data_IF_810307444227
#
_entry.id   IF_810307444227
#
_cell.length_a   1.000
_cell.length_b   1.000
_cell.length_c   1.000
_cell.angle_alpha   90.00
_cell.angle_beta   90.00
_cell.angle_gamma   90.00
#
_symmetry.space_group_name_H-M   'P 1'
#
loop_
_entity.id
_entity.type
_entity.pdbx_description
1 polymer ?
#
# COMPACT_ATOMS: atom_id res chain seq x y z
N UNK A 1 -7.20 0.75 12.01
CA UNK A 1 -6.49 1.85 12.32
C UNK A 1 -5.92 1.99 13.78
N UNK A 2 -4.90 1.68 13.82
CA UNK A 2 -4.26 1.46 15.32
C UNK A 2 -4.37 3.22 16.06
N UNK A 3 -4.41 2.64 17.44
CA UNK A 3 -4.15 2.95 18.64
C UNK A 3 -2.95 4.10 19.26
N UNK A 4 -1.84 3.45 18.80
CA UNK A 4 -0.19 4.08 19.29
C UNK A 4 -0.18 5.65 18.38
N UNK A 5 0.22 6.62 19.45
CA UNK A 5 0.47 8.35 19.36
C UNK A 5 1.89 8.22 18.72
N UNK A 6 1.97 9.26 18.54
CA UNK A 6 3.89 9.56 18.88
C UNK A 6 4.26 9.53 20.09
N UNK A 7 3.59 10.01 21.29
CA UNK A 7 3.97 10.04 22.45
C UNK A 7 4.39 8.75 23.09
N UNK A 8 3.69 7.76 22.98
CA UNK A 8 3.94 6.20 23.13
C UNK A 8 4.98 6.00 22.55
N UNK A 9 5.40 6.07 21.45
CA UNK A 9 6.98 5.76 20.54
C UNK A 9 7.90 6.79 21.47
N UNK A 10 7.50 8.01 21.54
CA UNK A 10 8.65 8.92 21.75
C UNK A 10 9.47 8.74 23.77
N UNK A 11 8.19 8.21 24.46
CA UNK A 11 8.26 7.67 25.93
C UNK A 11 9.12 6.37 25.25
N UNK A 12 8.92 5.26 24.91
CA UNK A 12 9.73 4.16 24.87
C UNK A 12 11.09 4.69 24.10
N UNK A 13 11.41 5.48 23.21
CA UNK A 13 12.69 6.00 22.92
C UNK A 13 13.47 6.69 23.93
N UNK A 14 12.94 7.68 24.61
CA UNK A 14 13.48 8.14 25.63
C UNK A 14 14.06 7.49 26.79
N UNK A 15 13.35 6.42 27.28
CA UNK A 15 13.78 5.13 27.95
C UNK A 15 15.33 4.48 27.56
N UNK A 16 15.10 3.93 26.33
CA UNK A 16 16.50 4.10 25.74
C UNK A 16 17.03 4.50 25.71
N UNK A 17 16.96 5.99 25.04
CA UNK A 17 18.21 7.13 25.14
C UNK A 17 18.42 7.53 26.37
N UNK A 18 17.92 7.60 27.21
CA UNK A 18 18.17 7.64 28.65
C UNK A 18 18.07 9.32 28.82
N UNK A 19 17.17 9.65 27.95
CA UNK A 19 16.84 11.64 27.63
C UNK A 19 15.59 11.71 28.22
N UNK A 20 15.27 11.02 29.33
CA UNK A 20 14.15 11.67 30.07
C UNK A 20 13.05 13.44 29.98
N UNK A 21 14.31 13.95 29.97
CA UNK A 21 14.00 15.77 29.85
C UNK A 21 13.92 15.87 28.34
N UNK A 22 14.34 14.94 27.40
CA UNK A 22 14.39 15.34 25.90
C UNK A 22 14.95 16.83 25.63
N UNK A 23 16.19 17.19 26.14
CA UNK A 23 16.70 18.14 26.08
C UNK A 23 18.22 18.04 24.95
N UNK A 24 18.38 16.63 24.53
CA UNK A 24 19.10 15.79 23.52
C UNK A 24 18.45 15.68 22.28
N UNK A 25 17.48 15.01 22.48
CA UNK A 25 16.61 15.25 21.50
C UNK A 25 15.27 15.16 22.13
N UNK A 26 14.61 16.25 20.98
CA UNK A 26 13.69 16.84 21.29
C UNK A 26 12.23 16.28 20.90
N UNK A 27 10.93 16.56 21.54
CA UNK A 27 9.66 15.98 21.00
C UNK A 27 9.54 15.99 19.54
N UNK A 28 9.69 17.58 18.99
CA UNK A 28 10.01 18.03 17.25
C UNK A 28 10.80 17.18 16.49
N UNK A 29 12.08 16.81 17.06
CA UNK A 29 12.80 15.93 15.94
C UNK A 29 12.59 14.25 16.33
N UNK A 30 12.19 13.70 17.24
CA UNK A 30 11.83 12.38 17.39
C UNK A 30 10.31 12.15 16.25
N UNK A 31 9.31 13.25 17.06
CA UNK A 31 8.00 13.20 15.36
C UNK A 31 8.67 13.40 14.42
N UNK A 32 9.59 14.07 13.74
CA UNK A 32 10.07 13.79 12.10
C UNK A 32 10.52 12.39 12.16
N UNK A 33 11.51 11.95 12.99
CA UNK A 33 11.69 10.55 12.70
C UNK A 33 10.41 9.50 12.73
N UNK A 34 9.68 9.74 13.59
CA UNK A 34 8.41 8.46 13.43
C UNK A 34 7.53 8.94 12.47
N UNK A 35 7.64 9.78 11.54
CA UNK A 35 7.26 10.49 10.38
C UNK A 35 7.75 9.62 8.79
N UNK A 36 9.40 9.71 9.28
CA UNK A 36 10.13 9.14 8.40
C UNK A 36 9.87 8.06 8.48
N UNK A 37 9.80 7.36 9.66
CA UNK A 37 9.71 5.80 9.38
C UNK A 37 8.57 5.39 9.13
N UNK A 38 7.19 6.24 9.23
CA UNK A 38 6.04 5.63 8.71
C UNK A 38 6.00 5.55 6.76
N UNK A 39 6.86 6.54 6.66
CA UNK A 39 7.40 6.38 4.91
C UNK A 39 8.02 5.57 4.63
N UNK A 40 8.95 5.27 5.01
CA UNK A 40 10.03 3.99 4.68
C UNK A 40 9.18 2.66 5.12
N UNK A 41 8.44 2.23 6.07
CA UNK A 41 7.54 1.02 6.19
C UNK A 41 6.90 1.18 4.73
N UNK A 42 6.17 1.89 4.80
CA UNK A 42 5.63 2.30 3.33
C UNK A 42 5.93 2.13 2.21
N UNK A 43 7.25 2.41 1.57
CA UNK A 43 8.31 2.31 0.62
C UNK A 43 8.61 0.37 0.64
N UNK A 44 8.96 0.10 1.43
CA UNK A 44 9.19 -1.79 2.11
C UNK A 44 7.44 -2.18 1.65
N UNK A 45 6.60 -1.87 2.30
CA UNK A 45 5.19 -2.54 2.64
C UNK A 45 3.99 -1.56 2.20
N UNK A 46 4.19 -1.48 0.84
CA UNK A 46 3.05 -0.67 0.62
C UNK A 46 1.54 -1.25 0.91
N UNK A 47 1.25 -2.34 1.10
CA UNK A 47 0.08 -3.00 1.57
C UNK A 47 0.11 -2.34 3.44
N UNK A 48 1.03 -2.11 3.89
CA UNK A 48 1.04 -1.13 5.11
C UNK A 48 -0.63 -0.22 5.56
N UNK A 49 -0.06 0.76 4.13
CA UNK A 49 -1.40 1.81 4.38
C UNK A 49 -2.24 1.12 3.32
N UNK A 50 -2.73 0.06 3.20
CA UNK A 50 -3.44 -0.46 2.08
C UNK A 50 -5.39 0.29 2.60
N UNK A 51 -5.78 0.70 1.38
CA UNK A 51 -6.85 1.22 1.64
C UNK A 51 -7.72 1.31 0.14
N UNK A 52 -9.27 0.72 1.03
CA UNK A 52 -10.32 0.73 -0.05
C UNK A 52 -11.17 1.81 0.03
N UNK A 53 -11.36 1.93 -1.72
CA UNK A 53 -11.87 3.71 -1.99
C UNK A 53 -12.85 3.27 -3.40
N UNK A 54 -13.66 3.91 -3.18
CA UNK A 54 -15.42 3.75 -4.04
C UNK A 54 -14.97 4.90 -5.19
N UNK A 55 -14.34 4.79 -6.51
CA UNK A 55 -13.54 5.87 -7.34
C UNK A 55 -14.91 5.99 -8.09
N UNK A 56 -14.61 6.78 -8.73
CA UNK A 56 -15.55 6.98 -10.12
C UNK A 56 -14.51 7.37 -10.75
N UNK A 57 -14.70 6.40 -12.22
CA UNK A 57 -13.65 6.66 -13.17
C UNK A 57 -13.82 7.59 -14.22
N UNK A 58 -12.74 8.14 -14.97
CA UNK A 58 -12.94 9.08 -15.89
C UNK A 58 -12.95 8.72 -17.18
N UNK A 59 -13.82 9.30 -18.08
CA UNK A 59 -14.06 8.98 -19.53
C UNK A 59 -12.54 8.17 -20.60
N UNK A 60 -12.46 7.23 -20.77
CA UNK A 60 -11.46 6.71 -21.35
C UNK A 60 -10.74 5.06 -20.98
N UNK A 61 -9.77 4.80 -21.39
CA UNK A 61 -9.04 3.57 -20.50
C UNK A 61 -8.32 4.22 -19.46
N UNK A 62 -7.61 4.82 -19.55
CA UNK A 62 -6.85 5.40 -18.29
C UNK A 62 -6.96 5.83 -17.53
N UNK A 63 -6.77 5.78 -16.23
CA UNK A 63 -7.66 5.99 -15.04
C UNK A 63 -6.13 6.00 -14.01
N UNK A 64 -6.48 6.98 -12.85
CA UNK A 64 -5.26 7.30 -12.05
C UNK A 64 -5.98 7.05 -10.82
N UNK A 65 -5.16 6.74 -10.01
CA UNK A 65 -5.28 6.73 -8.05
C UNK A 65 -5.97 7.92 -7.59
N UNK A 66 -6.61 7.73 -6.52
CA UNK A 66 -7.07 8.58 -6.19
C UNK A 66 -5.89 10.01 -5.01
N UNK A 67 -6.38 11.09 -4.58
CA UNK A 67 -5.21 11.63 -4.36
C UNK A 67 -4.46 10.95 -3.37
N UNK A 68 -3.18 11.29 -3.40
CA UNK A 68 -2.27 10.68 -2.12
C UNK A 68 -1.84 9.10 -2.50
N UNK A 69 -2.76 8.60 -3.50
CA UNK A 69 -2.46 6.93 -3.46
C UNK A 69 -0.97 7.23 -3.94
N UNK A 70 -0.54 5.84 -3.60
CA UNK A 70 1.20 5.23 -4.10
C UNK A 70 1.26 4.03 -5.11
N UNK A 71 0.41 3.56 -4.64
CA UNK A 71 0.57 1.83 -5.59
C UNK A 71 -0.86 1.32 -5.65
N UNK A 72 -1.17 0.62 -7.07
CA UNK A 72 -2.69 0.04 -7.05
C UNK A 72 -2.00 -1.32 -6.50
N UNK A 73 -2.99 -1.96 -5.69
CA UNK A 73 -2.98 -3.10 -5.11
C UNK A 73 -3.92 -3.80 -6.05
N UNK A 74 -5.23 -3.46 -5.73
CA UNK A 74 -6.11 -4.40 -7.18
C UNK A 74 -7.33 -3.33 -6.93
N UNK A 75 -8.19 -3.85 -8.17
CA UNK A 75 -8.70 -3.30 -8.54
C UNK A 75 -10.36 -4.60 -8.24
N UNK A 76 -11.44 -4.51 -7.97
CA UNK A 76 -12.11 -5.61 -7.04
C UNK A 76 -13.39 -5.91 -7.86
N UNK A 77 -14.37 -4.65 -7.53
CA UNK A 77 -15.58 -4.71 -8.55
C UNK A 77 -16.18 -3.77 -8.89
N UNK A 78 -17.18 -3.16 -9.96
CA UNK A 78 -17.83 -2.51 -10.34
C UNK A 78 -19.30 -1.84 -9.08
N UNK A 79 -19.12 -0.59 -8.68
CA UNK A 79 -20.17 -0.17 -7.87
C UNK A 79 -20.97 0.73 -8.30
N UNK A 80 -22.15 0.81 -7.62
CA UNK A 80 -23.14 1.63 -8.00
C UNK A 80 -23.01 3.47 -8.03
N UNK A 81 -22.13 3.80 -7.06
CA UNK A 81 -21.49 4.95 -7.06
C UNK A 81 -20.52 4.78 -6.01
N UNK A 82 -19.80 6.33 -5.39
CA UNK A 82 -18.67 5.89 -4.61
C UNK A 82 -19.34 6.47 -3.13
N UNK A 83 -20.37 6.69 -2.68
CA UNK A 83 -20.57 6.56 -1.02
C UNK A 83 -20.43 5.39 -0.62
N UNK A 84 -20.76 5.01 1.20
CA UNK A 84 -20.56 4.11 1.67
C UNK A 84 -21.36 3.03 1.61
N UNK A 85 -22.46 3.54 1.35
CA UNK A 85 -23.52 2.70 0.83
C UNK A 85 -24.04 2.11 0.07
N UNK A 86 -22.82 2.75 -1.20
CA UNK A 86 -23.21 1.96 -2.90
C UNK A 86 -23.08 0.49 -2.79
N UNK A 87 -23.74 -0.16 -3.39
CA UNK A 87 -23.83 -1.77 -3.54
C UNK A 87 -23.04 -2.23 -4.77
N UNK A 88 -22.21 -3.19 -4.40
CA UNK A 88 -21.32 -4.13 -5.45
C UNK A 88 -22.41 -4.71 -6.54
N UNK A 89 -21.37 -4.92 -7.71
CA UNK A 89 -21.72 -5.29 -8.72
C UNK A 89 -20.64 -5.94 -9.11
N UNK A 90 -20.79 -6.41 -10.23
CA UNK A 90 -19.68 -7.84 -11.21
C UNK A 90 -18.38 -7.15 -10.86
N UNK A 91 -18.01 -8.42 -10.57
CA UNK A 91 -16.20 -8.64 -9.93
C UNK A 91 -15.53 -8.21 -11.71
N UNK A 92 -14.28 -7.28 -11.15
CA UNK A 92 -13.34 -7.11 -12.34
C UNK A 92 -12.02 -8.12 -12.05
N UNK A 93 -11.87 -8.54 -13.00
CA UNK A 93 -10.59 -9.32 -13.22
C UNK A 93 -9.17 -8.44 -13.81
N UNK A 94 -8.04 -8.40 -12.96
CA UNK A 94 -6.70 -8.27 -13.86
C UNK A 94 -6.59 -9.34 -15.19
N UNK A 95 -5.85 -8.48 -16.44
CA UNK A 95 -5.57 -9.18 -17.53
C UNK A 95 -4.36 -8.71 -17.78
N UNK A 96 -3.36 -9.14 -18.42
CA UNK A 96 -2.08 -8.60 -19.44
C UNK A 96 -2.60 -8.26 -20.37
N UNK A 97 -1.70 -7.25 -20.51
CA UNK A 97 -1.90 -5.95 -21.65
C UNK A 97 -1.25 -6.51 -23.28
N UNK A 98 -0.46 -7.56 -23.58
CA UNK A 98 -0.32 -8.09 -24.68
C UNK A 98 -1.69 -9.08 -24.82
N UNK A 99 -2.13 -10.16 -23.84
CA UNK A 99 -2.99 -10.91 -24.11
C UNK A 99 -4.64 -10.04 -24.46
N UNK A 100 -4.50 -8.99 -23.76
CA UNK A 100 -6.17 -7.63 -24.21
C UNK A 100 -5.71 -7.71 -25.57
N UNK A 101 -3.94 -6.81 -26.00
CA UNK A 101 -4.02 -6.24 -27.10
C UNK A 101 -3.92 -7.46 -28.57
N UNK A 102 -3.55 -8.52 -28.24
CA UNK A 102 -4.34 -9.63 -28.78
C UNK A 102 -5.36 -10.15 -29.61
N UNK A 103 -6.43 -9.94 -28.41
CA UNK A 103 -7.75 -9.76 -28.84
C UNK A 103 -8.33 -9.12 -29.21
N UNK A 104 -8.11 -7.83 -28.95
CA UNK A 104 -8.93 -6.70 -28.87
C UNK A 104 -8.02 -5.62 -28.95
N UNK A 105 -7.11 -5.41 -30.57
CA UNK A 105 -6.28 -4.72 -30.48
C UNK A 105 -6.91 -2.94 -30.02
N UNK A 106 -8.36 -3.32 -30.81
CA UNK A 106 -8.40 -1.35 -30.72
C UNK A 106 -9.55 -0.93 -29.59
N UNK A 107 -9.15 -1.78 -28.03
CA UNK A 107 -9.63 -1.65 -27.20
C UNK A 107 -9.51 -0.20 -26.36
N UNK A 108 -8.64 0.65 -27.06
CA UNK A 108 -8.56 2.09 -26.59
C UNK A 108 -9.40 3.25 -27.29
N UNK A 109 -9.91 2.52 -28.65
CA UNK A 109 -10.66 3.29 -29.23
C UNK A 109 -11.81 3.38 -28.86
N UNK A 110 -12.67 4.71 -28.92
CA UNK A 110 -13.80 5.22 -28.37
C UNK A 110 -14.89 4.62 -28.99
N UNK A 111 -14.42 4.80 -30.52
CA UNK A 111 -15.69 4.76 -31.42
C UNK A 111 -15.98 3.02 -31.47
N UNK A 112 -15.29 1.94 -31.22
CA UNK A 112 -15.33 0.86 -30.79
C UNK A 112 -16.17 0.13 -30.61
N UNK A 113 -17.35 -0.68 -31.57
CA UNK A 113 -19.07 -0.96 -31.36
C UNK A 113 -19.14 -2.59 -30.42
N UNK A 114 -19.98 -2.91 -30.05
CA UNK A 114 -19.99 -4.42 -29.82
C UNK A 114 -19.38 -4.69 -28.83
N UNK A 115 -18.91 -5.70 -28.05
CA UNK A 115 -18.69 -6.22 -26.85
C UNK A 115 -17.53 -5.09 -26.63
N UNK A 116 -16.97 -4.85 -26.74
CA UNK A 116 -15.42 -4.16 -26.61
C UNK A 116 -15.83 -2.57 -26.21
N UNK A 117 -17.41 -2.03 -26.89
CA UNK A 117 -17.73 -0.64 -27.02
C UNK A 117 -17.26 -0.25 -25.40
N UNK A 118 -16.96 1.09 -25.08
CA UNK A 118 -17.13 1.65 -24.27
C UNK A 118 -18.41 2.06 -23.24
N UNK A 119 -18.24 1.62 -22.19
CA UNK A 119 -19.57 1.74 -20.84
C UNK A 119 -19.69 2.17 -20.25
N UNK A 120 -20.52 1.57 -18.65
CA UNK A 120 -20.27 2.36 -17.22
C UNK A 120 -19.55 0.99 -16.37
N UNK A 121 -19.72 -0.66 -17.02
CA UNK A 121 -19.71 -1.57 -16.90
C UNK A 121 -18.24 -1.87 -17.06
N UNK A 122 -16.93 -2.20 -15.99
CA UNK A 122 -15.60 -2.71 -16.50
C UNK A 122 -15.17 -4.48 -15.70
N UNK A 123 -14.87 -4.95 -16.99
CA UNK A 123 -14.92 -6.44 -17.30
C UNK A 123 -13.20 -6.41 -16.54
N UNK A 124 -12.52 -5.85 -17.18
CA UNK A 124 -11.12 -5.96 -16.43
C UNK A 124 -10.13 -4.72 -16.49
N UNK A 125 -8.93 -5.33 -15.57
CA UNK A 125 -8.04 -3.90 -15.53
C UNK A 125 -6.65 -4.94 -15.88
N UNK A 126 -5.97 -3.61 -16.09
CA UNK A 126 -4.58 -3.81 -16.33
C UNK A 126 -3.54 -2.85 -15.68
N UNK A 127 -2.71 -3.38 -15.15
CA UNK A 127 -1.84 -2.59 -14.09
C UNK A 127 -0.38 -3.03 -14.86
N UNK A 128 0.41 -1.55 -15.06
CA UNK A 128 2.09 -1.42 -15.00
C UNK A 128 2.79 -1.65 -13.72
N UNK A 129 3.45 -2.03 -13.46
CA UNK A 129 4.78 -1.63 -12.20
C UNK A 129 5.49 -0.84 -12.83
N UNK A 130 5.76 -0.02 -13.63
CA UNK A 130 6.46 0.90 -13.94
C UNK A 130 5.97 2.43 -13.76
N UNK A 131 4.49 2.08 -13.72
CA UNK A 131 3.24 3.53 -13.85
C UNK A 131 2.07 3.18 -12.57
N UNK A 132 2.96 3.61 -11.16
CA UNK A 132 2.22 2.39 -10.03
C UNK A 132 1.14 3.34 -9.87
N UNK A 133 0.69 4.37 -10.08
CA UNK A 133 -0.49 5.30 -10.00
C UNK A 133 -1.57 5.68 -11.08
N UNK A 134 -0.91 4.95 -12.37
CA UNK A 134 -2.50 4.69 -13.23
C UNK A 134 -2.80 2.90 -13.21
N UNK A 135 -3.68 3.12 -13.92
CA UNK A 135 -3.91 1.79 -14.55
C UNK A 135 -4.96 1.66 -15.73
N UNK A 136 -5.38 0.80 -16.32
CA UNK A 136 -6.15 1.01 -17.55
C UNK A 136 -7.57 -0.29 -17.64
N UNK A 137 -8.62 0.29 -17.79
CA UNK A 137 -10.00 -0.64 -17.73
C UNK A 137 -10.51 -0.68 -19.14
N UNK A 138 -11.16 -2.60 -19.19
CA UNK A 138 -11.25 -2.52 -20.66
C UNK A 138 -12.77 -2.94 -19.97
N UNK A 139 -13.69 -2.52 -20.78
CA UNK A 139 -13.61 -1.47 -21.64
C UNK A 139 -13.78 -0.54 -21.37
N UNK A 140 -13.28 0.55 -21.88
CA UNK A 140 -12.78 2.21 -21.38
C UNK A 140 -14.43 2.67 -20.96
N UNK A 141 -14.33 3.26 -20.52
CA UNK A 141 -15.91 4.15 -20.06
C UNK A 141 -16.05 5.23 -20.99
N UNK A 142 -17.46 5.16 -21.24
CA UNK A 142 -17.96 6.14 -22.46
C UNK A 142 -18.45 7.32 -21.98
N UNK A 143 -18.46 8.00 -22.98
CA UNK A 143 -18.40 9.78 -22.33
C UNK A 143 -19.93 9.95 -22.00
N UNK A 144 -19.93 10.83 -21.20
CA UNK A 144 -20.85 10.92 -20.22
C UNK A 144 -21.91 9.74 -19.66
N UNK A 145 -20.83 8.98 -19.69
CA UNK A 145 -21.50 7.31 -18.50
C UNK A 145 -20.73 7.70 -17.09
N UNK A 146 -21.20 7.04 -15.88
CA UNK A 146 -20.83 7.37 -14.93
C UNK A 146 -20.61 5.43 -14.30
N UNK A 147 -19.15 5.55 -14.37
CA UNK A 147 -18.02 3.97 -14.10
C UNK A 147 -18.04 3.71 -12.90
N UNK A 148 -18.31 3.30 -11.76
CA UNK A 148 -17.64 3.28 -10.59
C UNK A 148 -17.14 2.02 -10.38
N UNK A 149 -15.84 1.77 -9.25
CA UNK A 149 -15.24 1.06 -9.58
C UNK A 149 -14.60 1.03 -7.93
N UNK A 150 -14.94 -0.28 -6.86
CA UNK A 150 -14.20 -0.43 -5.60
C UNK A 150 -12.83 -0.56 -5.90
N UNK A 151 -11.61 0.02 -5.39
CA UNK A 151 -10.55 -0.61 -5.29
C UNK A 151 -9.54 -0.55 -3.95
N UNK A 152 -8.33 -1.02 -3.81
CA UNK A 152 -7.62 -1.18 -3.02
C UNK A 152 -6.48 -0.98 -3.32
N UNK A 153 -5.88 0.29 -2.64
CA UNK A 153 -4.37 1.20 -2.91
C UNK A 153 -3.70 1.29 -2.08
N UNK A 154 -2.43 1.08 -1.85
CA UNK A 154 -1.81 1.90 -1.30
C UNK A 154 -1.79 3.84 -1.11
N UNK A 155 -1.78 3.76 0.54
CA UNK A 155 -2.04 5.41 0.31
C UNK A 155 -0.69 6.19 0.72
N UNK A 156 0.00 7.13 0.64
CA UNK A 156 0.96 7.97 1.45
C UNK A 156 0.44 8.20 2.79
N UNK A 157 1.03 7.66 4.27
CA UNK A 157 0.90 8.44 5.36
C UNK A 157 0.69 9.30 5.81
N UNK A 158 -0.02 9.89 6.75
CA UNK A 158 -0.40 10.82 7.33
C UNK A 158 0.81 11.32 8.27
N UNK A 159 1.25 12.43 8.36
CA UNK A 159 2.22 13.19 9.03
C UNK A 159 1.45 13.57 10.31
N UNK A 160 2.47 12.83 11.41
CA UNK A 160 1.76 13.30 12.40
C UNK A 160 2.11 14.73 13.06
N UNK A 161 1.14 15.57 13.06
CA UNK A 161 1.31 17.31 13.05
C UNK A 161 1.53 18.11 14.79
N UNK A 162 1.60 16.52 15.54
CA UNK A 162 1.65 16.94 17.15
C UNK A 162 2.14 15.13 17.74
N UNK A 163 2.43 15.51 19.10
CA UNK A 163 3.01 14.39 19.43
C UNK A 163 1.84 13.39 20.09
N UNK A 164 1.07 14.03 20.19
CA UNK A 164 -0.45 13.43 20.70
C UNK A 164 -1.11 12.55 19.48
N UNK A 165 -0.99 12.91 18.64
CA UNK A 165 -1.45 12.63 16.99
C UNK A 165 -1.20 10.99 16.53
N UNK A 166 -2.11 10.24 16.27
CA UNK A 166 -2.38 9.14 16.23
C UNK A 166 -1.46 8.22 14.89
N UNK A 167 -0.84 6.93 15.08
CA UNK A 167 0.13 6.81 13.71
C UNK A 167 -0.87 6.42 13.24
N UNK A 168 -0.87 6.37 11.53
CA UNK A 168 -1.42 5.85 10.61
C UNK A 168 -1.17 4.58 10.36
N UNK A 169 -0.36 4.03 10.68
CA UNK A 169 -0.07 2.58 10.29
C UNK A 169 -0.62 1.90 11.32
N UNK A 170 -0.82 0.52 11.46
CA UNK A 170 -0.98 -0.46 12.11
C UNK A 170 0.07 -0.54 13.49
N UNK A 171 -0.40 -1.03 14.79
CA UNK A 171 0.13 -0.97 16.51
C UNK A 171 1.07 -2.29 15.87
N UNK A 172 0.74 -2.75 15.03
CA UNK A 172 1.78 -4.07 14.82
C UNK A 172 3.31 -3.53 14.24
N UNK A 173 3.53 -2.31 13.85
CA UNK A 173 4.30 -1.72 13.64
C UNK A 173 4.87 -1.01 14.33
N UNK A 174 4.57 -0.85 15.31
CA UNK A 174 4.71 -0.20 16.23
C UNK A 174 6.67 -0.25 17.15
N UNK A 175 6.90 -1.02 16.85
CA UNK A 175 8.44 -1.55 16.82
C UNK A 175 9.62 -1.57 16.14
N UNK A 176 9.06 -1.64 14.67
CA UNK A 176 9.91 -1.03 13.37
C UNK A 176 9.67 0.08 13.65
N UNK A 177 8.92 1.46 14.06
CA UNK A 177 9.27 2.74 14.32
C UNK A 177 9.82 2.67 14.80
N UNK A 178 9.85 2.02 16.25
CA UNK A 178 10.59 2.53 17.96
C UNK A 178 12.23 2.36 16.90
N UNK A 179 12.33 1.05 16.31
CA UNK A 179 13.50 0.78 16.23
C UNK A 179 14.26 1.84 14.90
N UNK A 180 13.47 2.21 14.13
CA UNK A 180 14.06 3.41 12.77
C UNK A 180 13.95 4.59 14.04
N UNK A 181 13.35 4.56 14.52
CA UNK A 181 13.31 6.50 15.47
C UNK A 181 15.16 6.46 16.55
N UNK A 182 15.56 5.16 16.82
CA UNK A 182 16.50 4.87 17.80
C UNK A 182 17.90 4.33 16.68
N UNK A 183 17.64 3.96 15.41
CA UNK A 183 18.36 4.24 14.40
C UNK A 183 18.84 5.72 14.00
N UNK A 184 18.05 6.42 13.59
CA UNK A 184 17.99 8.10 13.57
C UNK A 184 18.75 8.66 15.06
N UNK A 185 17.97 8.68 15.84
CA UNK A 185 18.78 9.11 17.43
C UNK A 185 20.07 8.89 17.29
N UNK A 186 20.57 7.55 17.35
CA UNK A 186 21.91 7.32 17.68
C UNK A 186 23.09 7.29 16.31
N UNK A 187 22.39 7.48 15.00
CA UNK A 187 22.88 8.44 14.18
C UNK A 187 23.35 9.62 14.24
N UNK A 188 22.84 10.36 14.61
CA UNK A 188 22.78 11.95 14.93
C UNK A 188 24.02 12.31 15.91
N UNK A 189 24.29 10.84 17.10
CA UNK A 189 25.41 10.74 17.87
C UNK A 189 26.75 9.74 17.49
N UNK A 190 26.93 9.27 16.14
CA UNK A 190 27.86 8.84 15.72
C UNK A 190 29.18 8.95 15.84
N UNK A 191 29.69 10.24 16.74
CA UNK A 191 30.46 10.59 16.93
C UNK A 191 31.20 9.58 18.25
N UNK A 192 30.05 9.41 18.78
CA UNK A 192 30.76 8.60 20.53
C UNK A 192 30.71 7.24 19.99
N UNK A 193 31.97 6.31 21.03
CA UNK A 193 32.36 4.77 20.60
C UNK A 193 30.87 4.24 21.33
N UNK A 194 30.96 3.36 20.26
CA UNK A 194 29.71 2.21 20.54
C UNK A 194 28.22 2.75 19.60
N UNK A 195 27.94 3.82 19.72
CA UNK A 195 26.80 4.85 18.88
C UNK A 195 26.66 4.15 17.74
N UNK A 196 27.58 4.13 16.51
CA UNK A 196 27.62 3.58 15.54
C UNK A 196 27.04 1.65 15.12
N UNK A 197 27.58 0.95 16.54
CA UNK A 197 27.22 -0.47 16.37
C UNK A 197 25.76 -0.35 16.43
N UNK A 198 25.49 0.59 17.69
CA UNK A 198 23.75 0.80 18.10
C UNK A 198 23.27 0.94 16.94
N UNK A 199 23.51 1.69 16.20
CA UNK A 199 22.85 3.17 15.15
C UNK A 199 22.71 1.04 14.02
N UNK A 200 23.55 0.42 13.40
CA UNK A 200 23.92 -1.00 12.82
C UNK A 200 22.58 -1.88 13.04
N UNK A 201 22.77 -2.13 14.70
CA UNK A 201 21.78 -2.94 15.39
C UNK A 201 20.20 -2.40 14.87
N UNK A 202 19.76 -1.35 15.38
CA UNK A 202 18.64 -0.55 15.48
C UNK A 202 18.61 -0.68 14.05
N UNK A 203 19.38 -0.15 12.96
CA UNK A 203 18.59 -0.10 11.41
C UNK A 203 18.60 -2.13 11.24
N UNK A 204 19.17 -3.08 11.34
CA UNK A 204 18.61 -4.23 11.29
C UNK A 204 17.49 -4.91 11.83
N UNK A 205 17.82 -4.22 12.91
CA UNK A 205 16.13 -4.49 13.67
C UNK A 205 15.10 -4.55 13.29
N UNK A 206 15.14 -2.88 12.66
CA UNK A 206 13.80 -2.38 11.59
C UNK A 206 13.73 -2.99 10.55
N UNK A 207 14.87 -3.27 9.76
CA UNK A 207 14.70 -4.41 8.64
C UNK A 207 14.21 -5.88 8.64
N UNK A 208 14.89 -6.55 9.89
CA UNK A 208 14.15 -7.54 10.02
C UNK A 208 12.94 -7.77 10.76
N UNK A 209 12.07 -6.08 11.29
CA UNK A 209 10.58 -6.46 11.79
C UNK A 209 10.08 -6.65 10.64
N UNK A 210 10.09 -5.61 9.09
CA UNK A 210 9.42 -5.22 8.42
C UNK A 210 9.94 -6.49 7.62
N UNK A 211 10.84 -6.94 6.84
CA UNK A 211 11.07 -8.73 5.97
C UNK A 211 10.33 -9.69 6.90
N UNK A 212 10.76 -9.46 8.13
CA UNK A 212 10.16 -10.48 8.96
C UNK A 212 8.43 -11.27 8.62
N UNK A 213 7.87 -9.91 9.09
CA UNK A 213 6.12 -9.98 8.72
C UNK A 213 5.62 -10.66 7.08
N UNK A 214 6.47 -10.53 6.05
CA UNK A 214 5.61 -10.80 4.86
C UNK A 214 5.84 -12.44 4.66
N UNK A 215 6.98 -12.98 4.95
CA UNK A 215 7.14 -14.54 5.39
C UNK A 215 6.11 -15.27 6.14
N UNK A 216 5.82 -14.46 7.46
CA UNK A 216 4.64 -14.97 7.95
C UNK A 216 3.40 -14.54 7.32
N UNK A 217 3.14 -13.60 6.65
CA UNK A 217 1.81 -13.51 6.39
C UNK A 217 1.61 -14.35 4.51
N UNK A 218 2.90 -14.59 3.92
CA UNK A 218 2.31 -15.28 3.05
C UNK A 218 2.31 -16.57 3.50
N UNK A 219 2.98 -17.32 4.59
CA UNK A 219 2.47 -18.35 5.24
C UNK A 219 0.75 -18.40 5.85
N UNK A 220 0.15 -17.34 6.24
CA UNK A 220 -0.81 -17.73 6.64
C UNK A 220 -2.20 -16.79 5.39
N UNK A 221 -1.20 -16.57 4.37
CA UNK A 221 -2.46 -16.35 3.53
C UNK A 221 -3.08 -17.16 2.48
N UNK A 222 -4.86 -17.33 3.03
CA UNK A 222 -5.84 -18.06 2.75
C UNK A 222 -5.80 -18.39 1.41
N UNK A 223 -5.39 -17.76 0.34
CA UNK A 223 -4.99 -17.88 -1.08
C UNK A 223 -4.20 -18.69 -1.93
N UNK A 224 -2.71 -18.42 -0.95
CA UNK A 224 -1.46 -19.41 -0.75
C UNK A 224 -2.26 -21.21 -1.28
N UNK A 225 -2.87 -21.72 -0.27
CA UNK A 225 -3.63 -23.23 -0.22
C UNK A 225 -4.06 -23.21 -1.40
N UNK A 226 -4.83 -22.30 -2.01
CA UNK A 226 -5.62 -22.85 -3.68
C UNK A 226 -4.30 -23.02 -4.58
N UNK A 227 -3.56 -22.33 -4.77
CA UNK A 227 -2.90 -22.21 -5.66
C UNK A 227 -1.70 -23.29 -5.96
N UNK A 228 -1.61 -23.78 -4.37
CA UNK A 228 -0.64 -25.27 -4.06
C UNK A 228 -1.35 -26.34 -4.47
N UNK A 229 -2.99 -26.66 -4.69
CA UNK A 229 -3.59 -27.33 -4.93
C UNK A 229 -3.45 -27.50 -6.59
N UNK A 230 -3.82 -26.46 -7.28
CA UNK A 230 -4.12 -26.08 -8.79
C UNK A 230 -2.45 -26.79 -9.38
N UNK A 231 -1.31 -26.80 -8.35
CA UNK A 231 -0.02 -27.51 -9.56
C UNK A 231 0.10 -28.99 -9.68
N UNK A 232 -0.96 -29.90 -8.70
CA UNK A 232 -1.07 -30.95 -9.08
C UNK A 232 -0.76 -31.48 -10.44
N UNK A 233 0.30 -31.66 -10.87
CA UNK A 233 0.09 -32.71 -12.24
C UNK A 233 -0.84 -34.20 -12.49
N UNK A 234 -1.23 -33.48 -13.45
CA UNK A 234 -2.46 -34.59 -14.42
C UNK A 234 -1.28 -35.94 -14.47
N UNK A 235 -1.08 -36.31 -14.20
CA UNK A 235 -0.05 -38.08 -14.83
C UNK A 235 -0.77 -38.31 -15.99
N UNK A 236 -0.26 -38.41 -17.24
CA UNK A 236 -0.15 -39.28 -17.87
C UNK A 236 -0.42 -40.57 -17.47
N UNK A 237 -1.77 -41.40 -18.37
CA UNK A 237 -1.67 -43.04 -18.10
C UNK A 237 -0.80 -43.16 -19.08
N UNK A 238 0.30 -43.92 -18.92
CA UNK A 238 0.82 -45.05 -20.04
C UNK A 238 0.02 -45.70 -20.75
#
# INVERSE_FOLDING_TARGET
MGTLTGTNIIDRARLTLQDSSGVRWTDAELLIYINDAQREIVNFRPEATATHANLQLSTGTEQTLPSGGLRLIKVTRNMSGTASDATGAKSIRIVEEDLLNSIEPDWHDPTVTGSSAHGSIIKNYLFDPDDPKKFYVYPGVASGSNAYVELIYSKLPTDLSSVSSTIDLEDTYGNAILNFVLYRAYLKDAEFAGNQQRTATHYQLFIGSISGGGNAEAILDPNLDRNAETGRTVGVPQ
#
